data_IF_645044191980
#
_entry.id   IF_645044191980
#
_cell.length_a   1.000
_cell.length_b   1.000
_cell.length_c   1.000
_cell.angle_alpha   90.00
_cell.angle_beta   90.00
_cell.angle_gamma   90.00
#
_symmetry.space_group_name_H-M   'P 1'
#
loop_
_entity.id
_entity.type
_entity.pdbx_description
1 polymer ?
#
# COMPACT_ATOMS: atom_id res chain seq x y z
N UNK A 1 8.79 9.99 -11.38
CA UNK A 1 8.29 10.78 -9.48
C UNK A 1 9.52 10.25 -9.42
N UNK A 2 10.46 11.37 -8.15
CA UNK A 2 11.68 11.05 -7.46
C UNK A 2 11.26 10.09 -6.55
N UNK A 3 11.99 9.33 -5.54
CA UNK A 3 12.02 8.70 -4.02
C UNK A 3 11.58 9.97 -3.10
N UNK A 4 12.26 11.31 -3.43
CA UNK A 4 11.54 12.35 -2.40
C UNK A 4 10.17 12.74 -2.17
N UNK A 5 9.70 12.71 -3.28
CA UNK A 5 8.49 12.60 -3.44
C UNK A 5 7.69 11.72 -3.37
N UNK A 6 7.98 10.37 -4.09
CA UNK A 6 7.06 9.49 -3.32
C UNK A 6 6.94 9.09 -1.88
N UNK A 7 8.10 9.50 -0.86
CA UNK A 7 8.43 9.43 0.32
C UNK A 7 7.29 10.67 1.02
N UNK A 8 7.16 11.69 0.32
CA UNK A 8 6.74 12.71 1.20
C UNK A 8 4.88 12.41 0.99
N UNK A 9 4.89 12.10 -0.20
CA UNK A 9 3.54 11.11 -0.48
C UNK A 9 2.93 10.86 0.16
N UNK A 10 3.66 9.46 0.94
CA UNK A 10 3.55 8.37 1.75
C UNK A 10 3.22 9.01 3.39
N UNK A 11 4.32 9.88 3.79
CA UNK A 11 4.06 10.62 5.00
C UNK A 11 2.96 11.17 4.70
N UNK A 12 2.72 12.09 3.91
CA UNK A 12 1.08 13.03 3.71
C UNK A 12 -0.28 11.64 3.75
N UNK A 13 0.13 10.96 3.57
CA UNK A 13 -1.31 9.67 3.70
C UNK A 13 -1.32 9.22 4.84
N UNK A 14 -0.03 8.94 5.06
CA UNK A 14 -0.53 8.12 6.77
C UNK A 14 -1.31 8.45 7.70
N UNK A 15 -1.25 9.79 8.22
CA UNK A 15 -2.04 10.42 9.05
C UNK A 15 -3.60 9.99 8.56
N UNK A 16 -3.90 10.93 7.30
CA UNK A 16 -5.34 10.43 7.06
C UNK A 16 -6.09 9.61 6.85
N UNK A 17 -4.83 7.99 6.09
CA UNK A 17 -5.39 6.57 6.78
C UNK A 17 -5.34 5.95 7.96
N UNK A 18 -4.21 6.53 8.69
CA UNK A 18 -4.84 6.58 10.64
C UNK A 18 -6.07 6.99 10.95
N UNK A 19 -6.07 7.52 10.39
CA UNK A 19 -8.32 8.09 10.67
C UNK A 19 -9.45 7.11 10.60
N UNK A 20 -10.55 7.50 11.30
CA UNK A 20 -11.75 6.36 11.00
C UNK A 20 -12.49 7.23 9.12
N UNK A 21 -11.24 7.53 8.36
CA UNK A 21 -11.75 7.99 7.19
C UNK A 21 -12.22 6.73 6.19
N UNK A 22 -13.26 6.98 5.44
CA UNK A 22 -13.13 6.08 4.05
C UNK A 22 -12.04 6.28 3.13
N UNK A 23 -11.98 5.56 2.48
CA UNK A 23 -10.57 6.01 1.90
C UNK A 23 -10.80 7.02 0.18
N UNK A 24 -12.47 7.46 -0.41
CA UNK A 24 -12.85 8.50 -0.89
C UNK A 24 -12.65 9.47 0.30
N UNK A 25 -12.90 9.81 1.08
CA UNK A 25 -12.14 10.95 2.14
C UNK A 25 -10.81 10.94 2.01
N UNK A 26 -10.33 10.25 2.22
CA UNK A 26 -8.65 9.82 2.12
C UNK A 26 -8.26 10.61 0.66
N UNK A 27 -8.83 9.92 -0.17
CA UNK A 27 -8.57 10.46 -1.49
C UNK A 27 -8.79 12.25 -2.02
N UNK A 28 -9.91 12.21 -1.28
CA UNK A 28 -10.29 13.75 -1.12
C UNK A 28 -9.61 14.56 -0.08
N UNK A 29 -9.04 13.98 0.65
CA UNK A 29 -7.99 15.35 1.07
C UNK A 29 -6.84 15.51 0.74
N UNK A 30 -6.02 14.14 -0.14
CA UNK A 30 -5.11 14.15 -0.42
C UNK A 30 -5.11 14.96 -2.23
N UNK A 31 -6.31 15.08 -2.82
CA UNK A 31 -6.37 16.07 -3.64
C UNK A 31 -6.56 17.40 -3.16
N UNK A 32 -7.32 17.88 -2.14
CA UNK A 32 -7.08 18.97 -1.62
C UNK A 32 -5.68 19.84 -0.75
N UNK A 33 -4.87 18.69 -0.80
CA UNK A 33 -3.62 19.01 -0.75
C UNK A 33 -2.35 19.17 -1.90
N UNK A 34 -3.43 19.14 -3.00
CA UNK A 34 -2.36 19.41 -4.64
C UNK A 34 -1.71 18.00 -5.09
N UNK A 35 -2.13 16.69 -4.36
CA UNK A 35 -2.23 15.35 -5.30
C UNK A 35 -3.25 15.56 -6.52
N UNK A 36 -2.79 14.97 -7.90
CA UNK A 36 -3.75 14.54 -8.71
C UNK A 36 -4.27 13.17 -8.30
N UNK A 37 -5.60 13.15 -9.17
CA UNK A 37 -6.52 12.05 -8.48
C UNK A 37 -5.73 10.62 -8.39
N UNK A 38 -5.20 10.69 -9.26
CA UNK A 38 -4.22 8.90 -9.45
C UNK A 38 -3.33 9.08 -8.57
N UNK A 39 -2.61 9.69 -8.26
CA UNK A 39 -1.49 10.05 -7.11
C UNK A 39 -2.45 9.59 -5.49
N UNK A 40 -3.29 10.71 -5.93
CA UNK A 40 -4.46 9.94 -4.47
C UNK A 40 -4.93 8.71 -4.09
N UNK A 41 -5.33 7.83 -5.09
CA UNK A 41 -5.88 6.98 -5.53
C UNK A 41 -4.87 5.59 -5.18
N UNK A 42 -3.41 5.83 -5.55
CA UNK A 42 -2.03 5.00 -5.48
C UNK A 42 -1.95 5.58 -3.86
N UNK A 43 -1.58 6.41 -3.48
CA UNK A 43 -1.32 6.32 -1.88
C UNK A 43 -2.23 5.73 -1.12
N UNK A 44 -3.63 5.98 -1.42
CA UNK A 44 -4.67 5.37 -0.64
C UNK A 44 -4.89 3.90 -0.86
N UNK A 45 -4.60 3.51 -1.83
CA UNK A 45 -4.55 2.26 -1.68
C UNK A 45 -3.08 1.24 -1.56
N UNK A 46 -2.29 1.28 -2.21
CA UNK A 46 -0.77 1.39 -1.84
C UNK A 46 0.06 1.43 -0.43
N UNK A 47 -0.44 2.57 0.21
CA UNK A 47 -0.07 2.55 1.03
C UNK A 47 -0.17 1.82 2.42
N UNK A 48 -1.44 1.12 3.06
CA UNK A 48 -1.59 0.17 3.80
C UNK A 48 -0.77 -1.06 2.97
N UNK A 49 -1.13 -1.64 2.23
CA UNK A 49 -0.60 -2.84 1.45
C UNK A 49 0.88 -2.78 2.01
N UNK A 50 1.63 -2.10 1.11
CA UNK A 50 3.17 -1.68 1.64
C UNK A 50 3.25 -2.18 2.90
N UNK A 51 3.28 -1.48 3.98
CA UNK A 51 3.47 -1.15 5.64
C UNK A 51 3.26 -2.71 5.78
N UNK A 52 1.84 -3.43 5.30
CA UNK A 52 1.87 -4.78 5.76
C UNK A 52 2.69 -5.65 5.41
N UNK A 53 3.56 -5.43 4.78
CA UNK A 53 4.08 -6.73 3.73
C UNK A 53 5.22 -7.33 4.87
N UNK A 54 5.90 -6.47 5.40
CA UNK A 54 7.01 -6.58 6.55
C UNK A 54 6.51 -7.21 7.53
N UNK A 55 5.45 -6.82 8.17
CA UNK A 55 4.17 -8.01 9.15
C UNK A 55 4.52 -9.17 8.33
N UNK A 56 3.48 -9.69 7.46
CA UNK A 56 3.22 -10.63 6.80
C UNK A 56 4.39 -11.54 6.40
N UNK A 57 5.79 -10.91 6.49
CA UNK A 57 7.22 -11.72 6.26
C UNK A 57 7.52 -12.16 7.53
N UNK A 58 7.23 -11.05 8.77
CA UNK A 58 7.38 -11.52 9.83
C UNK A 58 6.67 -12.89 10.77
N UNK A 59 5.02 -12.70 10.07
CA UNK A 59 4.22 -13.88 10.12
C UNK A 59 4.51 -15.52 9.58
N UNK A 60 5.62 -15.39 9.04
CA UNK A 60 6.26 -16.70 8.30
C UNK A 60 6.17 -16.68 6.63
N UNK A 61 5.23 -15.45 6.45
CA UNK A 61 4.75 -15.54 4.50
C UNK A 61 5.74 -14.74 3.89
N UNK A 62 6.34 -16.04 2.45
CA UNK A 62 8.12 -15.83 1.93
C UNK A 62 7.52 -15.72 0.80
N UNK A 63 6.98 -15.83 -0.24
CA UNK A 63 6.47 -15.64 -1.60
C UNK A 63 5.28 -14.48 -1.84
N UNK A 64 6.25 -13.64 -2.16
CA UNK A 64 5.09 -12.05 -2.26
C UNK A 64 4.76 -11.89 -3.67
N UNK A 65 3.67 -11.24 -4.05
CA UNK A 65 4.00 -10.98 -6.06
C UNK A 65 4.95 -10.10 -6.13
N UNK A 66 5.43 -10.39 -7.42
CA UNK A 66 6.16 -9.08 -8.41
C UNK A 66 5.23 -8.21 -8.94
N UNK A 67 3.85 -8.29 -9.07
CA UNK A 67 3.15 -7.22 -9.78
C UNK A 67 1.55 -6.90 -8.96
N UNK A 68 1.07 -5.75 -9.00
CA UNK A 68 -0.61 -5.71 -9.00
C UNK A 68 -1.10 -6.20 -9.96
N UNK A 69 -2.27 -6.28 -9.68
CA UNK A 69 -3.50 -6.06 -10.97
C UNK A 69 -4.54 -4.83 -10.81
N UNK A 70 -4.21 -4.30 -12.03
CA UNK A 70 -5.17 -3.10 -11.70
C UNK A 70 -5.98 -3.07 -12.55
N UNK A 71 -7.46 -2.90 -12.50
CA UNK A 71 -8.25 -2.84 -13.12
C UNK A 71 -9.46 -1.68 -12.97
N UNK A 72 -10.10 -1.53 -14.49
CA UNK A 72 -11.10 -0.27 -14.50
C UNK A 72 -12.23 -0.92 -14.79
N UNK A 73 -13.24 0.60 -15.05
CA UNK A 73 -14.69 -0.01 -14.91
C UNK A 73 -15.22 -0.64 -16.86
N UNK A 74 -14.41 0.04 -17.23
CA UNK A 74 -14.14 -0.27 -18.85
C UNK A 74 -13.57 -2.22 -18.97
N UNK A 75 -13.34 -2.52 -17.83
CA UNK A 75 -12.91 -4.02 -17.69
C UNK A 75 -11.47 -3.93 -18.28
N UNK A 76 -10.29 -2.84 -18.41
CA UNK A 76 -9.33 -3.42 -18.73
C UNK A 76 -8.42 -3.65 -17.77
N UNK A 77 -7.55 -4.73 -17.68
CA UNK A 77 -6.33 -5.29 -16.28
C UNK A 77 -5.50 -4.89 -17.03
N UNK A 78 -4.56 -4.31 -15.88
CA UNK A 78 -3.00 -3.99 -16.63
C UNK A 78 -2.43 -4.71 -15.17
N UNK A 79 -1.04 -5.64 -15.43
CA UNK A 79 -0.09 -6.16 -14.85
C UNK A 79 0.80 -4.64 -14.56
N UNK A 80 1.23 -4.63 -12.71
CA UNK A 80 2.14 -3.86 -13.08
C UNK A 80 2.93 -4.06 -11.95
N UNK A 81 4.14 -3.93 -12.64
CA UNK A 81 5.42 -4.50 -11.76
C UNK A 81 5.49 -3.75 -10.45
N UNK A 82 6.17 -4.10 -9.15
CA UNK A 82 5.90 -3.74 -8.35
C UNK A 82 6.67 -2.09 -7.58
N UNK A 83 8.01 -2.61 -8.69
CA UNK A 83 9.42 -1.78 -8.81
C UNK A 83 8.66 -0.52 -9.69
N UNK A 84 7.75 -0.11 -9.80
CA UNK A 84 7.71 0.51 -10.67
C UNK A 84 6.46 1.34 -10.31
N UNK A 85 5.89 0.94 -9.32
CA UNK A 85 5.22 1.96 -7.67
C UNK A 85 5.96 2.38 -6.89
N UNK A 86 6.46 3.86 -7.27
CA UNK A 86 7.24 4.40 -6.80
C UNK A 86 6.36 4.36 -5.26
N UNK A 87 5.07 5.16 -4.73
CA UNK A 87 4.55 5.28 -3.57
C UNK A 87 4.57 4.10 -2.99
N UNK A 88 4.22 2.75 -3.72
CA UNK A 88 4.31 1.56 -2.96
C UNK A 88 5.78 1.06 -2.32
N UNK A 89 6.76 1.23 -2.87
CA UNK A 89 7.99 0.59 -2.68
C UNK A 89 8.66 2.28 -1.33
N UNK A 90 8.41 3.35 -1.56
CA UNK A 90 8.77 4.20 -0.60
C UNK A 90 7.89 3.38 0.41
N UNK A 91 6.43 3.55 0.85
CA UNK A 91 6.04 2.72 1.76
C UNK A 91 6.21 1.66 2.55
N UNK A 92 7.11 0.76 1.38
CA UNK A 92 7.31 -1.22 1.55
C UNK A 92 8.84 -0.39 2.46
N UNK A 93 9.85 0.52 2.05
CA UNK A 93 10.81 1.43 2.38
C UNK A 93 10.94 1.50 4.30
N UNK A 94 10.34 2.31 4.03
CA UNK A 94 9.43 3.09 5.26
C UNK A 94 9.05 2.04 6.38
N UNK A 95 8.27 0.88 5.93
CA UNK A 95 7.64 -0.25 6.91
C UNK A 95 8.82 -0.99 7.19
N UNK A 96 9.74 -1.18 5.95
CA UNK A 96 11.26 -1.78 6.45
C UNK A 96 12.24 -1.28 7.58
N UNK A 97 12.58 -0.08 7.60
CA UNK A 97 12.81 0.80 8.21
C UNK A 97 12.48 0.79 9.60
N UNK A 98 11.13 0.63 9.82
CA UNK A 98 10.58 0.74 11.00
C UNK A 98 10.89 0.03 12.21
N UNK A 99 11.43 -1.57 11.49
CA UNK A 99 11.50 -2.64 12.26
C UNK A 99 12.88 -3.03 12.23
N UNK A 100 13.78 -2.45 11.61
CA UNK A 100 15.35 -2.23 11.78
C UNK A 100 15.37 -1.43 12.46
N UNK A 101 15.06 -0.35 12.80
CA UNK A 101 15.67 1.21 13.39
C UNK A 101 14.67 1.61 14.26
N UNK A 102 13.22 0.58 14.43
CA UNK A 102 12.52 1.41 15.54
C UNK A 102 11.23 2.50 14.77
N UNK A 103 10.63 2.63 15.96
CA UNK A 103 9.55 3.92 15.23
C UNK A 103 9.86 5.26 15.10
N UNK A 104 9.62 5.64 13.48
CA UNK A 104 9.56 7.20 13.34
C UNK A 104 8.66 7.86 14.82
N UNK A 105 9.60 9.26 14.89
CA UNK A 105 8.36 10.11 15.09
C UNK A 105 7.15 10.62 14.73
N UNK A 106 7.16 10.76 13.10
CA UNK A 106 6.10 11.09 12.47
C UNK A 106 5.38 9.71 12.25
N UNK A 107 5.73 8.53 12.74
CA UNK A 107 5.01 7.15 12.32
C UNK A 107 5.00 6.63 13.63
N UNK A 108 4.50 7.13 14.59
CA UNK A 108 4.42 6.03 15.86
C UNK A 108 3.71 4.96 15.80
N UNK A 109 4.24 3.78 16.45
CA UNK A 109 3.43 2.19 16.42
C UNK A 109 1.84 2.60 16.18
N UNK A 110 1.30 3.67 16.96
CA UNK A 110 -0.40 3.01 16.91
C UNK A 110 -0.79 3.68 15.36
N UNK A 111 -0.23 4.42 15.24
CA UNK A 111 -0.39 5.29 13.71
C UNK A 111 -0.50 4.12 12.43
N UNK A 112 0.85 3.95 12.66
CA UNK A 112 1.38 2.29 11.98
C UNK A 112 0.26 1.15 11.76
N UNK A 113 -0.50 0.87 13.39
CA UNK A 113 -0.92 -0.43 13.45
C UNK A 113 -2.52 0.19 13.06
N UNK A 114 -2.58 1.35 12.98
CA UNK A 114 -3.79 1.74 12.34
C UNK A 114 -3.99 1.80 11.07
N UNK A 115 -2.96 1.97 10.22
CA UNK A 115 -2.95 2.38 8.80
C UNK A 115 -2.94 0.55 8.12
N UNK A 116 -1.91 -0.49 8.77
CA UNK A 116 -2.01 -1.78 8.18
C UNK A 116 -3.23 -2.52 8.46
N UNK A 117 -4.01 -1.89 9.02
CA UNK A 117 -5.18 -3.04 9.61
C UNK A 117 -6.30 -2.80 8.25
N UNK A 118 -6.07 -1.61 7.39
CA UNK A 118 -6.93 -1.51 5.81
C UNK A 118 -6.07 -2.45 5.21
N UNK A 119 -4.84 -3.67 5.49
CA UNK A 119 -4.46 -4.06 3.77
C UNK A 119 -5.60 -4.99 3.91
N UNK A 120 -5.50 -6.04 2.70
CA UNK A 120 -6.43 -6.92 2.50
C UNK A 120 -5.58 -8.26 2.61
N UNK A 121 -3.92 -8.11 3.06
CA UNK A 121 -2.69 -8.73 3.44
C UNK A 121 -2.48 -9.11 4.15
N UNK A 122 -3.27 -8.22 5.14
CA UNK A 122 -2.74 -8.51 7.17
C UNK A 122 -4.04 -9.22 7.06
N UNK A 123 -5.37 -8.73 6.64
CA UNK A 123 -6.60 -9.58 7.41
C UNK A 123 -6.32 -10.75 6.86
N UNK A 124 -5.79 -11.30 5.42
CA UNK A 124 -6.16 -12.40 4.88
C UNK A 124 -4.68 -13.39 5.92
N UNK A 125 -3.90 -12.54 6.05
CA UNK A 125 -2.75 -13.51 7.14
C UNK A 125 -3.08 -13.86 8.62
N UNK A 126 -4.29 -12.63 8.90
CA UNK A 126 -5.08 -12.99 10.70
C UNK A 126 -5.52 -13.87 10.37
N UNK A 127 -6.86 -14.35 9.09
CA UNK A 127 -7.84 -14.99 9.41
C UNK A 127 -7.25 -16.55 8.59
N UNK A 128 -5.68 -16.88 8.24
CA UNK A 128 -5.66 -17.95 8.27
C UNK A 128 -4.77 -18.63 9.79
N UNK A 129 -3.92 -17.62 10.81
CA UNK A 129 -3.34 -17.72 11.71
C UNK A 129 -4.79 -17.97 12.52
N UNK A 130 -5.69 -17.17 12.63
CA UNK A 130 -6.87 -17.55 13.96
C UNK A 130 -7.53 -19.13 13.58
N UNK A 131 -7.39 -19.66 11.83
CA UNK A 131 -7.96 -20.87 12.33
C UNK A 131 -6.61 -22.18 12.09
N UNK A 132 -5.64 -21.32 12.85
CA UNK A 132 -4.42 -22.30 12.89
C UNK A 132 -3.54 -22.67 11.76
N UNK A 133 -4.22 -22.19 10.52
CA UNK A 133 -3.02 -22.45 9.39
C UNK A 133 -1.75 -21.82 9.58
N UNK A 134 -0.82 -22.24 8.72
CA UNK A 134 0.57 -22.44 8.81
C UNK A 134 0.91 -21.48 7.46
N UNK A 135 1.72 -20.53 7.83
CA UNK A 135 2.10 -19.89 6.14
C UNK A 135 3.17 -19.90 5.55
N UNK A 136 4.14 -21.34 6.36
CA UNK A 136 5.32 -21.62 5.70
C UNK A 136 4.89 -22.06 4.22
N UNK A 137 5.50 -22.05 3.27
CA UNK A 137 5.47 -22.22 1.81
C UNK A 137 4.09 -21.43 0.99
N UNK A 138 3.31 -20.99 1.83
CA UNK A 138 1.92 -20.06 1.15
C UNK A 138 2.50 -18.85 0.31
N UNK A 139 2.23 -19.08 -0.99
CA UNK A 139 2.14 -17.72 -1.87
C UNK A 139 1.22 -16.79 -1.63
N UNK A 140 1.50 -15.20 -1.20
CA UNK A 140 0.12 -14.21 -1.41
C UNK A 140 0.14 -14.07 -3.21
N UNK A 141 -1.20 -13.94 -3.66
CA UNK A 141 -1.70 -13.39 -4.86
C UNK A 141 -1.86 -12.28 -4.85
N UNK A 142 -0.96 -11.85 -6.31
CA UNK A 142 -1.32 -10.89 -6.66
C UNK A 142 -2.87 -9.37 -6.36
N UNK A 143 -2.71 -8.51 -5.30
CA UNK A 143 -3.87 -7.55 -5.10
C UNK A 143 -4.03 -7.15 -6.63
N UNK A 144 -6.01 -7.57 -6.39
CA UNK A 144 -6.44 -6.78 -7.70
C UNK A 144 -7.18 -5.54 -7.07
N UNK A 145 -6.41 -4.33 -7.87
CA UNK A 145 -7.06 -2.84 -7.82
C UNK A 145 -7.82 -2.45 -8.59
N UNK A 146 -8.85 -2.07 -8.16
CA UNK A 146 -9.80 -1.49 -8.48
C UNK A 146 -10.33 0.02 -8.70
N UNK A 147 -10.11 0.87 -10.15
CA UNK A 147 -9.93 1.82 -10.08
C UNK A 147 -10.72 2.54 -11.19
N UNK A 148 -11.12 4.33 -11.40
CA UNK A 148 -11.80 4.31 -12.34
C UNK A 148 -11.34 4.64 -13.26
N UNK A 149 -9.20 4.76 -13.24
CA UNK A 149 -8.89 4.45 -14.62
C UNK A 149 -7.49 3.96 -14.48
N UNK A 150 -7.42 2.88 -15.15
CA UNK A 150 -6.20 2.10 -14.61
C UNK A 150 -4.89 2.69 -15.56
N UNK A 151 -5.00 3.00 -16.53
CA UNK A 151 -4.19 3.69 -17.37
C UNK A 151 -3.43 4.87 -16.49
N UNK A 152 -4.41 5.64 -15.95
CA UNK A 152 -3.77 7.32 -15.25
C UNK A 152 -3.25 7.21 -13.99
N UNK A 153 -3.82 5.84 -13.54
CA UNK A 153 -3.68 4.99 -12.15
C UNK A 153 -1.83 4.52 -12.15
N UNK A 154 -1.44 4.03 -13.80
CA UNK A 154 -0.29 3.18 -13.51
C UNK A 154 0.88 4.23 -13.76
N UNK A 155 -0.03 5.16 -14.75
CA UNK A 155 1.07 6.57 -15.47
C UNK A 155 1.50 7.66 -13.75
N UNK A 156 0.51 7.99 -12.91
CA UNK A 156 0.61 8.80 -12.14
C UNK A 156 2.29 8.22 -10.78
N UNK A 157 2.18 6.93 -11.35
CA UNK A 157 3.46 6.35 -10.44
C UNK A 157 4.38 6.36 -11.23
N UNK A 158 4.83 6.04 -12.84
CA UNK A 158 5.89 6.12 -13.70
C UNK A 158 6.28 7.03 -14.41
N UNK A 159 7.20 7.30 -14.43
CA UNK A 159 8.00 8.16 -15.17
C UNK A 159 8.13 7.61 -16.47
N UNK A 160 8.14 8.65 -18.05
CA UNK A 160 7.75 8.63 -19.36
C UNK A 160 9.17 7.86 -19.33
#
# INVERSE_FOLDING_TARGET
MDHETARRGVLDAIPLLASKRSEKKVIAALWEMGYDRAAAEQLTLLVPSALAWPLCRRAGLRNFPDHFVVSDDRGREIRVPVADLHYFTAALRLGIDTFENGWLEEVPRRVYEQVVRRSAELDAVGKTLEQGGDLSGSTMQALMIYVKDAEAFVRSGSVG
#
